data_IF_461502919592
#
_entry.id   IF_461502919592
#
_cell.length_a   1.000
_cell.length_b   1.000
_cell.length_c   1.000
_cell.angle_alpha   90.00
_cell.angle_beta   90.00
_cell.angle_gamma   90.00
#
_symmetry.space_group_name_H-M   'P 1'
#
loop_
_entity.id
_entity.type
_entity.pdbx_description
1 polymer ?
#
# COMPACT_ATOMS: atom_id res chain seq x y z
N UNK A 1 -39.23 34.31 32.60
CA UNK A 1 -38.01 34.47 30.72
C UNK A 1 -37.09 33.04 31.22
N UNK A 2 -37.39 32.89 30.50
CA UNK A 2 -36.63 31.14 30.00
C UNK A 2 -35.14 31.71 29.23
N UNK A 3 -34.36 31.69 30.10
CA UNK A 3 -32.88 31.90 29.27
C UNK A 3 -32.58 30.87 28.43
N UNK A 4 -32.05 31.77 27.38
CA UNK A 4 -31.48 31.26 25.89
C UNK A 4 -30.61 30.47 25.99
N UNK A 5 -30.13 29.54 25.88
CA UNK A 5 -28.70 28.42 25.80
C UNK A 5 -28.40 28.50 24.38
N UNK A 6 -27.64 29.52 24.21
CA UNK A 6 -26.56 29.76 23.04
C UNK A 6 -25.91 28.07 22.43
N UNK A 7 -26.23 27.79 21.26
CA UNK A 7 -26.08 26.67 20.91
C UNK A 7 -24.37 26.76 21.06
N UNK A 8 -23.86 25.76 21.36
CA UNK A 8 -22.46 25.38 21.54
C UNK A 8 -21.55 24.76 20.44
N UNK A 9 -20.48 25.30 19.56
CA UNK A 9 -20.09 25.35 18.33
C UNK A 9 -20.03 23.49 18.22
N UNK A 10 -20.35 23.08 17.06
CA UNK A 10 -19.75 21.21 16.94
C UNK A 10 -18.05 21.03 17.16
N UNK A 11 -17.95 20.36 18.50
CA UNK A 11 -16.79 19.97 18.61
C UNK A 11 -16.02 18.93 17.19
N UNK A 12 -15.04 19.81 17.01
CA UNK A 12 -13.76 19.12 16.04
C UNK A 12 -13.69 17.75 16.24
N UNK A 13 -14.07 16.57 16.48
CA UNK A 13 -13.69 15.31 16.32
C UNK A 13 -12.27 15.61 15.51
N UNK A 14 -11.00 15.61 16.11
CA UNK A 14 -10.20 15.42 15.60
C UNK A 14 -9.92 14.41 14.98
N UNK A 15 -9.79 14.26 13.83
CA UNK A 15 -9.66 13.46 12.75
C UNK A 15 -8.09 12.41 13.26
N UNK A 16 -8.48 11.38 13.98
CA UNK A 16 -6.97 10.34 14.02
C UNK A 16 -5.86 10.60 13.55
N UNK A 17 -4.71 10.96 13.51
CA UNK A 17 -3.59 11.41 13.13
C UNK A 17 -3.27 9.86 12.07
N UNK A 18 -3.51 9.49 11.54
CA UNK A 18 -2.83 8.14 11.06
C UNK A 18 -2.65 6.69 11.78
N UNK A 19 -3.28 5.87 11.66
CA UNK A 19 -3.46 4.87 12.22
C UNK A 19 -2.40 4.07 11.69
N UNK A 20 -1.49 4.45 11.05
CA UNK A 20 -0.47 3.25 10.22
C UNK A 20 0.32 3.82 10.45
N UNK A 21 0.99 5.06 11.43
CA UNK A 21 2.27 5.64 11.79
C UNK A 21 2.57 5.04 13.41
N UNK A 22 1.88 3.88 13.92
CA UNK A 22 2.49 3.17 15.28
C UNK A 22 2.26 2.00 14.28
N UNK A 23 2.02 1.36 13.71
CA UNK A 23 2.46 -0.43 12.97
C UNK A 23 3.88 -0.46 13.21
N UNK A 24 4.38 -1.34 13.66
CA UNK A 24 5.66 -1.86 13.56
C UNK A 24 5.50 -3.29 12.35
N UNK A 25 5.85 -2.77 11.31
CA UNK A 25 6.29 -3.67 9.82
C UNK A 25 7.99 -4.33 10.14
N UNK A 26 7.75 -5.68 9.60
CA UNK A 26 9.23 -6.54 9.61
C UNK A 26 9.54 -6.05 8.47
N UNK A 27 10.91 -5.73 9.04
CA UNK A 27 12.05 -5.16 7.92
C UNK A 27 11.70 -5.52 6.61
N UNK A 28 11.87 -4.55 5.76
CA UNK A 28 11.46 -5.07 4.15
C UNK A 28 13.06 -5.73 3.45
N UNK A 29 12.51 -6.74 2.73
CA UNK A 29 13.89 -7.58 2.20
C UNK A 29 13.96 -7.08 0.97
N UNK A 30 15.09 -7.52 0.59
CA UNK A 30 15.60 -7.04 -1.17
C UNK A 30 16.41 -8.33 -1.53
N UNK A 31 16.56 -9.17 -2.47
CA UNK A 31 17.44 -10.09 -3.24
C UNK A 31 17.33 -9.56 -5.00
N UNK A 32 18.47 -9.79 -5.05
CA UNK A 32 19.01 -9.61 -6.95
C UNK A 32 17.13 -9.45 -7.92
N UNK A 33 16.36 -10.34 -7.45
CA UNK A 33 15.72 -10.85 -8.12
C UNK A 33 14.04 -10.21 -7.52
N UNK A 34 13.62 -10.05 -6.53
CA UNK A 34 12.58 -10.18 -5.53
C UNK A 34 12.80 -8.95 -4.08
N UNK A 35 11.87 -7.99 -4.31
CA UNK A 35 11.23 -7.50 -3.42
C UNK A 35 10.27 -7.64 -2.34
N UNK A 36 10.30 -7.96 -1.11
CA UNK A 36 9.54 -8.30 0.04
C UNK A 36 8.97 -6.97 1.07
N UNK A 37 7.78 -7.12 1.13
CA UNK A 37 7.37 -5.42 1.88
C UNK A 37 6.24 -6.25 3.00
N UNK A 38 6.23 -6.29 3.74
CA UNK A 38 5.23 -5.96 4.99
C UNK A 38 4.69 -4.59 5.42
N UNK A 39 3.26 -4.37 4.65
CA UNK A 39 2.81 -3.16 4.45
C UNK A 39 0.97 -3.17 5.33
N UNK A 40 0.60 -1.91 5.87
CA UNK A 40 -0.39 -1.79 6.52
C UNK A 40 -1.44 -2.66 5.50
N UNK A 41 -2.80 -3.19 5.90
CA UNK A 41 -4.14 -3.09 5.24
C UNK A 41 -4.02 -1.81 4.36
N UNK A 42 -4.01 -1.72 3.18
CA UNK A 42 -4.52 -1.01 2.50
C UNK A 42 -6.14 -0.06 2.64
N UNK A 43 -6.52 0.91 2.85
CA UNK A 43 -7.82 1.76 3.01
C UNK A 43 -8.51 0.92 1.72
N UNK A 44 -9.76 0.65 2.60
CA UNK A 44 -11.06 0.60 1.62
C UNK A 44 -11.49 1.75 0.14
N UNK A 45 -11.91 0.85 -0.77
CA UNK A 45 -12.29 1.76 -2.07
C UNK A 45 -12.95 2.71 -1.62
N UNK A 46 -13.49 2.62 -0.72
CA UNK A 46 -14.35 4.07 -0.21
C UNK A 46 -13.59 4.99 0.75
N UNK A 47 -12.70 4.39 0.81
CA UNK A 47 -11.90 5.35 1.52
C UNK A 47 -10.60 5.99 1.08
N UNK A 48 -10.07 5.71 -0.23
CA UNK A 48 -9.43 5.98 -0.54
C UNK A 48 -9.05 7.37 -1.38
N UNK A 49 -10.55 7.66 -1.82
CA UNK A 49 -10.91 9.21 -2.51
C UNK A 49 -11.75 9.93 -1.90
N UNK A 50 -11.70 11.49 -2.02
CA UNK A 50 -12.88 12.16 -1.88
C UNK A 50 -13.40 12.94 -2.95
N UNK A 51 -14.48 13.32 -2.92
CA UNK A 51 -14.74 14.16 -3.48
C UNK A 51 -15.05 15.42 -3.17
N UNK A 52 -13.63 16.55 -3.72
CA UNK A 52 -13.69 18.25 -3.81
C UNK A 52 -14.18 19.19 -5.00
N UNK A 53 -15.31 19.39 -4.84
CA UNK A 53 -15.47 20.24 -5.76
C UNK A 53 -15.84 19.42 -7.08
N UNK A 54 -16.33 18.71 -6.77
CA UNK A 54 -17.23 17.70 -8.42
C UNK A 54 -15.79 16.85 -8.88
N UNK A 55 -14.64 16.90 -7.86
CA UNK A 55 -13.15 16.40 -8.21
C UNK A 55 -12.80 15.06 -7.66
N UNK A 56 -12.75 14.04 -8.15
CA UNK A 56 -12.36 12.66 -7.30
C UNK A 56 -10.59 12.75 -7.09
N UNK A 57 -10.16 13.16 -5.72
CA UNK A 57 -9.01 13.32 -5.35
C UNK A 57 -8.78 11.99 -4.18
N UNK A 58 -7.45 11.85 -4.30
CA UNK A 58 -7.21 11.24 -2.91
C UNK A 58 -6.84 11.41 -1.85
N UNK A 59 -7.79 10.64 -1.05
CA UNK A 59 -7.91 11.34 0.46
C UNK A 59 -6.63 10.90 1.13
N UNK A 60 -7.28 12.05 2.57
CA UNK A 60 -5.79 11.73 3.55
C UNK A 60 -5.40 10.57 3.79
N UNK A 61 -6.65 9.51 4.14
CA UNK A 61 -6.32 8.21 4.18
C UNK A 61 -5.28 7.52 2.93
N UNK A 62 -5.88 7.93 1.86
CA UNK A 62 -5.10 7.31 0.76
C UNK A 62 -3.74 7.51 0.40
N UNK A 63 -3.50 9.22 0.93
CA UNK A 63 -2.22 9.92 0.97
C UNK A 63 -1.37 9.24 2.21
N UNK A 64 -1.68 9.13 3.16
CA UNK A 64 -1.09 8.60 3.62
C UNK A 64 -0.69 6.88 4.24
N UNK A 65 -1.19 6.30 3.57
CA UNK A 65 -0.88 4.56 3.00
C UNK A 65 0.31 4.81 2.01
N UNK A 66 -0.22 5.71 1.16
CA UNK A 66 0.97 5.98 -0.36
C UNK A 66 2.89 6.06 0.67
N UNK A 67 2.01 6.89 1.64
CA UNK A 67 3.51 7.43 2.20
C UNK A 67 4.21 6.26 3.14
N UNK A 68 3.48 5.45 3.42
CA UNK A 68 3.90 4.35 4.49
C UNK A 68 4.42 3.60 3.46
N UNK A 69 3.46 3.24 2.34
CA UNK A 69 4.49 2.09 1.33
C UNK A 69 5.72 3.00 0.58
N UNK A 70 5.80 4.61 0.34
CA UNK A 70 7.23 5.04 0.05
C UNK A 70 7.92 4.54 0.83
N UNK A 71 8.30 5.19 1.87
CA UNK A 71 8.83 4.57 3.11
C UNK A 71 9.75 3.36 3.20
N UNK A 72 8.79 2.43 3.39
CA UNK A 72 9.24 1.15 3.07
C UNK A 72 9.74 0.79 1.90
N UNK A 73 9.34 1.01 0.93
CA UNK A 73 10.52 0.65 -0.14
C UNK A 73 11.72 1.81 -0.15
N UNK A 74 11.50 2.62 -0.24
CA UNK A 74 13.03 3.62 0.02
C UNK A 74 14.31 2.84 0.69
N UNK A 75 13.42 2.47 2.34
CA UNK A 75 14.08 1.33 3.02
C UNK A 75 14.85 0.40 2.49
N UNK A 76 13.91 -0.48 1.89
CA UNK A 76 14.22 -1.78 0.93
C UNK A 76 15.68 -1.24 0.01
N UNK A 77 15.51 -0.05 -0.86
CA UNK A 77 16.36 0.40 -1.98
C UNK A 77 17.69 0.87 -1.23
N UNK A 78 17.32 0.79 -0.29
CA UNK A 78 18.86 2.23 0.68
C UNK A 78 19.22 0.97 1.49
N UNK A 79 19.21 0.34 2.72
CA UNK A 79 19.48 -0.92 3.47
C UNK A 79 19.76 -2.05 2.65
N UNK A 80 19.71 -2.26 1.46
CA UNK A 80 20.12 -3.88 1.06
C UNK A 80 20.87 -3.63 -0.02
N UNK A 81 22.28 -4.41 -0.34
CA UNK A 81 23.42 -4.82 -0.83
C UNK A 81 22.95 -4.90 -2.26
N UNK A 82 21.73 -5.81 -2.35
CA UNK A 82 21.42 -5.84 -4.01
C UNK A 82 20.38 -5.07 -4.40
N UNK A 83 20.39 -3.82 -3.74
CA UNK A 83 19.53 -2.39 -4.79
C UNK A 83 20.14 -2.47 -6.17
N UNK A 84 21.45 -2.21 -6.45
CA UNK A 84 21.89 -1.65 -7.69
C UNK A 84 21.43 -2.57 -8.42
N UNK A 85 21.81 -3.83 -8.69
CA UNK A 85 21.20 -4.66 -9.55
C UNK A 85 19.73 -4.75 -9.85
N UNK A 86 19.11 -5.07 -8.74
CA UNK A 86 17.78 -4.92 -8.89
C UNK A 86 16.81 -3.53 -9.25
N UNK A 87 17.40 -2.48 -8.94
CA UNK A 87 17.19 -1.04 -9.76
C UNK A 87 17.77 -1.57 -11.28
N UNK A 88 18.85 -1.87 -11.50
CA UNK A 88 19.34 -2.08 -13.26
C UNK A 88 18.56 -2.76 -14.07
N UNK A 89 17.82 -3.76 -13.93
CA UNK A 89 17.01 -4.55 -14.10
C UNK A 89 15.53 -4.45 -14.20
N UNK A 90 15.08 -3.72 -13.47
CA UNK A 90 13.44 -2.98 -12.92
C UNK A 90 12.65 -2.65 -13.67
N UNK A 91 13.41 -2.08 -14.75
CA UNK A 91 12.60 -0.96 -15.73
C UNK A 91 12.88 -1.78 -17.13
N UNK A 92 13.45 -2.82 -17.26
CA UNK A 92 13.38 -3.79 -18.56
C UNK A 92 13.09 -5.24 -18.97
N UNK A 93 13.08 -5.46 -17.27
CA UNK A 93 11.62 -6.74 -16.42
C UNK A 93 10.31 -6.25 -16.81
N UNK A 94 10.19 -7.78 -17.10
CA UNK A 94 8.29 -7.81 -16.78
C UNK A 94 8.28 -8.42 -15.14
N UNK A 95 7.85 -7.90 -14.42
CA UNK A 95 7.10 -8.27 -13.02
C UNK A 95 5.88 -9.10 -12.74
N UNK A 96 6.26 -10.04 -11.49
CA UNK A 96 4.90 -10.40 -11.14
C UNK A 96 5.05 -9.78 -9.92
N UNK A 97 3.55 -9.23 -9.30
CA UNK A 97 3.07 -9.28 -8.33
C UNK A 97 2.39 -10.27 -7.01
N UNK A 98 2.90 -10.29 -5.98
CA UNK A 98 1.69 -11.42 -4.94
C UNK A 98 1.79 -10.23 -3.85
N UNK A 99 0.47 -10.70 -3.34
CA UNK A 99 -0.16 -9.79 -2.37
C UNK A 99 -0.96 -10.70 -1.55
N UNK A 100 -0.80 -11.42 -0.28
CA UNK A 100 -1.37 -12.09 0.74
C UNK A 100 -2.01 -10.91 1.44
N UNK A 101 -3.20 -10.71 1.68
CA UNK A 101 -4.20 -10.00 2.52
C UNK A 101 -4.26 -10.86 4.03
N UNK A 102 -3.49 -10.01 5.24
CA UNK A 102 -4.47 -10.60 6.25
C UNK A 102 -4.99 -9.58 6.92
N UNK A 103 -6.33 -10.04 6.63
CA UNK A 103 -7.66 -9.23 7.41
C UNK A 103 -7.76 -9.80 8.94
N UNK A 104 -8.04 -8.70 9.56
CA UNK A 104 -8.90 -8.87 11.11
C UNK A 104 -9.77 -9.59 10.91
N UNK A 105 -10.80 -9.68 10.16
CA UNK A 105 -12.13 -10.76 9.96
C UNK A 105 -11.88 -10.99 8.47
N UNK A 106 -13.01 -12.53 8.49
CA UNK A 106 -13.43 -12.91 7.01
C UNK A 106 -14.61 -11.88 6.57
N UNK A 107 -15.18 -10.63 7.26
CA UNK A 107 -16.37 -10.03 7.17
C UNK A 107 -15.61 -9.42 5.40
N UNK A 108 -16.45 -9.21 4.51
CA UNK A 108 -16.77 -8.70 3.65
C UNK A 108 -15.07 -7.39 2.50
N UNK A 109 -14.17 -8.14 2.77
CA UNK A 109 -13.20 -7.56 2.07
C UNK A 109 -12.93 -7.86 0.64
N UNK A 110 -13.07 -7.69 -0.15
CA UNK A 110 -13.10 -7.68 -1.47
C UNK A 110 -11.21 -7.40 -1.88
N UNK A 111 -10.67 -8.89 -2.67
CA UNK A 111 -8.98 -8.67 -2.81
C UNK A 111 -8.74 -7.82 -3.62
N UNK A 112 -9.64 -7.32 -4.53
CA UNK A 112 -9.48 -6.00 -5.36
C UNK A 112 -9.33 -4.69 -5.15
N UNK A 113 -10.26 -4.71 -3.84
CA UNK A 113 -10.60 -3.15 -3.07
C UNK A 113 -9.34 -2.51 -2.66
N UNK A 114 -8.08 -3.14 -2.06
CA UNK A 114 -7.03 -2.98 -1.97
C UNK A 114 -5.92 -2.63 -3.07
N UNK A 115 -5.63 -3.32 -4.00
CA UNK A 115 -5.00 -4.25 -4.67
C UNK A 115 -4.08 -2.74 -5.50
N UNK A 116 -5.19 -1.67 -5.99
CA UNK A 116 -5.22 -0.41 -6.85
C UNK A 116 -4.31 0.78 -6.43
N UNK A 117 -4.67 0.77 -5.10
CA UNK A 117 -4.14 1.54 -4.23
C UNK A 117 -2.20 1.16 -3.67
N UNK A 118 -2.38 -0.06 -3.59
CA UNK A 118 -1.44 -0.79 -2.92
C UNK A 118 0.13 -1.17 -4.03
N UNK A 119 -0.76 -1.47 -5.10
CA UNK A 119 0.18 -1.49 -6.81
C UNK A 119 0.57 0.32 -6.90
N UNK A 120 -0.11 0.85 -6.95
CA UNK A 120 -0.14 2.35 -7.45
C UNK A 120 1.25 3.31 -6.63
N UNK A 121 0.98 3.03 -5.44
CA UNK A 121 1.75 2.86 -4.27
C UNK A 121 3.98 2.42 -4.11
N UNK A 122 3.52 1.12 -4.50
CA UNK A 122 4.59 0.15 -4.73
C UNK A 122 5.59 0.78 -6.39
N UNK A 123 4.59 0.70 -7.03
CA UNK A 123 5.22 1.57 -8.38
C UNK A 123 5.64 3.24 -8.34
N UNK A 124 4.84 3.83 -7.47
CA UNK A 124 5.42 5.01 -7.93
C UNK A 124 6.78 5.16 -6.27
N UNK A 125 6.98 4.40 -5.59
CA UNK A 125 8.05 4.04 -4.79
C UNK A 125 9.32 3.72 -5.83
N UNK A 126 8.95 3.04 -6.51
CA UNK A 126 9.89 2.28 -7.06
C UNK A 126 10.27 3.18 -8.50
N UNK A 127 9.77 4.63 -8.89
CA UNK A 127 9.88 4.82 -9.73
C UNK A 127 9.20 4.01 -11.21
N UNK A 128 8.30 2.99 -10.83
CA UNK A 128 8.08 2.42 -12.24
C UNK A 128 6.84 2.98 -12.35
N UNK A 129 6.71 2.53 -13.90
CA UNK A 129 4.92 2.64 -14.53
C UNK A 129 4.45 0.74 -14.19
N UNK A 130 3.00 0.70 -13.90
CA UNK A 130 2.36 -0.44 -13.04
C UNK A 130 2.43 -1.00 -14.28
N UNK A 131 1.97 -0.49 -15.90
CA UNK A 131 1.95 -1.87 -16.60
C UNK A 131 3.36 -3.00 -17.08
N UNK A 132 4.17 -2.53 -16.15
CA UNK A 132 5.42 -3.87 -15.99
C UNK A 132 5.22 -5.02 -15.67
N UNK A 133 4.01 -4.74 -14.76
CA UNK A 133 3.46 -5.56 -13.75
C UNK A 133 2.42 -7.04 -14.65
N UNK A 134 3.19 -7.70 -15.06
CA UNK A 134 2.05 -8.98 -16.12
C UNK A 134 1.68 -9.58 -15.42
N UNK A 135 1.87 -10.13 -14.49
CA UNK A 135 0.89 -11.11 -13.36
C UNK A 135 0.36 -10.58 -12.03
N UNK A 136 -0.37 -10.92 -11.52
CA UNK A 136 -0.67 -10.43 -9.97
C UNK A 136 -1.36 -11.99 -9.87
N UNK A 137 -0.86 -11.94 -8.39
CA UNK A 137 -1.40 -13.25 -7.50
C UNK A 137 -1.84 -12.65 -5.98
N UNK A 138 -3.32 -12.88 -5.48
CA UNK A 138 -4.02 -12.31 -4.61
C UNK A 138 -4.53 -13.44 -3.86
N UNK A 139 -4.13 -13.39 -2.46
CA UNK A 139 -4.52 -14.28 -1.57
C UNK A 139 -5.20 -13.78 -0.09
N UNK A 140 -5.62 -14.31 0.23
CA UNK A 140 -6.93 -13.57 1.31
C UNK A 140 -6.96 -14.80 2.41
N UNK A 141 -6.35 -14.40 3.37
CA UNK A 141 -6.22 -14.74 5.76
C UNK A 141 -6.55 -13.73 6.17
N UNK A 142 -6.79 -14.72 7.17
CA UNK A 142 -7.45 -13.97 8.44
C UNK A 142 -6.34 -13.96 9.64
N UNK A 143 -6.01 -13.04 10.08
CA UNK A 143 -5.36 -12.58 11.29
C UNK A 143 -5.79 -11.06 11.96
N UNK A 144 -6.67 -11.82 13.19
CA UNK A 144 -6.78 -10.81 14.10
C UNK A 144 -6.03 -10.22 14.87
N UNK A 145 -4.88 -10.87 14.90
CA UNK A 145 -3.95 -10.28 16.07
C UNK A 145 -2.89 -8.81 15.39
N UNK A 146 -3.03 -9.69 14.08
CA UNK A 146 -1.93 -8.65 13.28
C UNK A 146 -1.92 -8.56 11.45
N UNK A 147 -2.91 -7.42 11.45
CA UNK A 147 -3.60 -7.04 10.10
C UNK A 147 -2.98 -6.32 9.21
N UNK A 148 -2.27 -6.96 8.13
CA UNK A 148 -1.57 -6.78 7.29
C UNK A 148 -1.45 -7.04 5.78
N UNK A 149 -0.61 -6.52 5.18
CA UNK A 149 -0.37 -7.40 3.18
C UNK A 149 1.07 -7.59 3.81
N UNK A 150 1.10 -8.63 2.96
CA UNK A 150 2.87 -9.27 2.45
C UNK A 150 2.56 -9.21 0.79
N UNK A 151 3.71 -8.25 0.54
CA UNK A 151 3.91 -8.28 -0.84
C UNK A 151 5.16 -8.34 -1.27
N UNK A 152 5.25 -9.15 -2.50
CA UNK A 152 6.46 -9.80 -3.01
C UNK A 152 5.99 -9.34 -4.54
N UNK A 153 7.43 -8.45 -4.77
CA UNK A 153 7.65 -8.06 -6.52
C UNK A 153 8.58 -8.68 -6.96
N UNK A 154 8.58 -9.63 -8.10
CA UNK A 154 9.70 -10.63 -8.68
C UNK A 154 9.89 -10.02 -10.00
N UNK A 155 11.27 -10.05 -10.46
CA UNK A 155 11.74 -10.24 -11.50
C UNK A 155 11.08 -10.54 -12.31
N UNK A 156 10.59 -11.11 -13.47
CA UNK A 156 10.63 -12.58 -14.77
C UNK A 156 11.40 -11.95 -15.18
N UNK A 157 12.57 -13.35 -15.39
CA UNK A 157 13.26 -14.08 -16.53
C UNK A 157 13.01 -13.86 -17.87
N UNK A 158 13.19 -12.95 -18.71
CA UNK A 158 13.32 -12.75 -20.04
C UNK A 158 13.60 -14.40 -20.47
N UNK A 159 12.57 -15.19 -20.94
CA UNK A 159 12.66 -16.15 -21.50
C UNK A 159 12.76 -15.70 -23.21
N UNK A 160 14.67 -15.80 -23.38
CA UNK A 160 15.07 -15.88 -24.72
C UNK A 160 13.88 -17.19 -25.73
N UNK A 161 12.93 -17.20 -25.82
CA UNK A 161 12.73 -18.41 -27.06
C UNK A 161 13.86 -18.17 -28.20
N UNK A 162 14.67 -19.27 -28.49
CA UNK A 162 15.74 -19.34 -29.41
C UNK A 162 14.53 -19.66 -30.54
#
# INVERSE_FOLDING_TARGET
MPDKKSPEPPQQQGVSRSSFAQQSFSAPTLTTDTLTLTLPVPPSINHQYATVNGRRLLSSTGRAYKAVVGQQVWLALTQSAPAAPFKGLLHSSSLALSIRFFFASALRRDLDGGLKIAQDAICEGLGLNDNRIVETHLYKHVDKTDPRIEVSLSLIPSTHSS
#
